data_IF_809914421149
#
_entry.id   IF_809914421149
#
_cell.length_a   1.000
_cell.length_b   1.000
_cell.length_c   1.000
_cell.angle_alpha   90.00
_cell.angle_beta   90.00
_cell.angle_gamma   90.00
#
_symmetry.space_group_name_H-M   'P 1'
#
loop_
_entity.id
_entity.type
_entity.pdbx_description
1 polymer ?
#
# COMPACT_ATOMS: atom_id res chain seq x y z
N UNK A 1 -29.77 -34.59 12.71
CA UNK A 1 -29.48 -34.70 10.82
C UNK A 1 -29.65 -33.11 10.54
N UNK A 2 -31.30 -32.44 10.69
CA UNK A 2 -31.75 -31.51 10.74
C UNK A 2 -30.98 -30.24 11.46
N UNK A 3 -30.87 -30.67 12.87
CA UNK A 3 -30.04 -29.30 13.38
C UNK A 3 -29.03 -29.49 12.98
N UNK A 4 -27.96 -30.37 12.87
CA UNK A 4 -26.56 -29.90 11.98
C UNK A 4 -26.74 -29.48 11.19
N UNK A 5 -27.58 -29.17 10.06
CA UNK A 5 -27.45 -28.74 8.85
C UNK A 5 -27.67 -27.06 9.31
N UNK A 6 -28.86 -27.02 10.40
CA UNK A 6 -28.75 -25.30 10.64
C UNK A 6 -27.50 -24.97 11.50
N UNK A 7 -27.09 -25.75 12.13
CA UNK A 7 -25.62 -25.05 12.80
C UNK A 7 -24.39 -24.42 11.74
N UNK A 8 -24.73 -25.36 10.69
CA UNK A 8 -23.59 -25.25 9.72
C UNK A 8 -23.82 -24.25 9.12
N UNK A 9 -25.54 -23.68 8.79
CA UNK A 9 -25.72 -22.40 8.21
C UNK A 9 -25.50 -21.18 8.87
N UNK A 10 -25.29 -21.41 10.46
CA UNK A 10 -25.13 -20.09 11.20
C UNK A 10 -23.56 -20.00 11.55
N UNK A 11 -23.00 -21.18 11.31
CA UNK A 11 -21.20 -20.62 11.26
C UNK A 11 -21.09 -19.98 10.06
N UNK A 12 -21.54 -20.56 8.91
CA UNK A 12 -21.15 -19.92 7.57
C UNK A 12 -21.80 -18.46 7.53
N UNK A 13 -22.55 -17.99 8.44
CA UNK A 13 -23.23 -16.38 8.17
C UNK A 13 -22.42 -15.92 9.19
N UNK A 14 -21.76 -16.27 10.30
CA UNK A 14 -20.85 -15.98 11.50
C UNK A 14 -19.30 -15.34 10.44
N UNK A 15 -18.92 -16.32 9.76
CA UNK A 15 -17.81 -16.33 8.84
C UNK A 15 -17.80 -14.86 7.82
N UNK A 16 -19.07 -14.87 7.56
CA UNK A 16 -19.50 -13.96 6.29
C UNK A 16 -18.93 -12.48 7.14
N UNK A 17 -19.70 -12.68 8.46
CA UNK A 17 -19.67 -11.02 9.05
C UNK A 17 -18.63 -10.72 9.25
N UNK A 18 -17.42 -11.50 9.97
CA UNK A 18 -15.72 -11.53 9.97
C UNK A 18 -15.10 -11.15 8.83
N UNK A 19 -15.81 -11.23 7.35
CA UNK A 19 -15.03 -11.37 6.33
C UNK A 19 -14.43 -9.59 6.37
N UNK A 20 -14.89 -8.70 6.49
CA UNK A 20 -14.67 -6.93 6.15
C UNK A 20 -13.46 -7.23 6.80
N UNK A 21 -13.08 -7.70 8.14
CA UNK A 21 -12.27 -7.43 9.11
C UNK A 21 -10.54 -7.89 8.67
N UNK A 22 -11.06 -9.35 8.11
CA UNK A 22 -10.20 -10.33 7.00
C UNK A 22 -9.86 -9.48 5.89
N UNK A 23 -11.03 -8.59 5.14
CA UNK A 23 -10.13 -7.75 3.63
C UNK A 23 -8.89 -7.36 3.86
N UNK A 24 -8.74 -6.80 4.98
CA UNK A 24 -7.75 -5.42 4.97
C UNK A 24 -5.92 -6.28 5.11
N UNK A 25 -4.89 -5.59 4.90
CA UNK A 25 -3.80 -6.39 5.18
C UNK A 25 -3.10 -5.51 5.11
N UNK A 26 -2.17 -5.17 6.39
CA UNK A 26 -1.04 -4.42 6.63
C UNK A 26 0.21 -4.61 5.45
N UNK A 27 0.36 -3.66 5.20
CA UNK A 27 2.21 -4.00 4.27
C UNK A 27 3.26 -3.41 4.74
N UNK A 28 4.01 -3.75 4.89
CA UNK A 28 5.26 -2.69 5.87
C UNK A 28 6.53 -2.85 4.82
N UNK A 29 6.62 -1.79 4.39
CA UNK A 29 7.77 -1.47 2.97
C UNK A 29 8.56 -0.92 3.52
N UNK A 30 10.21 -1.51 3.47
CA UNK A 30 10.93 -0.73 3.71
C UNK A 30 12.03 -0.47 2.15
N UNK A 31 11.68 0.91 2.71
CA UNK A 31 12.30 1.51 0.81
C UNK A 31 13.70 1.95 1.19
N UNK A 32 14.15 2.63 0.08
CA UNK A 32 15.04 3.47 0.07
C UNK A 32 14.70 4.79 -1.10
N UNK A 33 14.64 5.95 -0.52
CA UNK A 33 14.16 6.91 -1.25
C UNK A 33 15.45 7.95 -1.51
N UNK A 34 15.75 8.35 -2.78
CA UNK A 34 16.80 9.04 -4.11
C UNK A 34 15.91 10.36 -4.53
N UNK A 35 16.93 11.52 -3.71
CA UNK A 35 16.86 12.79 -4.38
C UNK A 35 17.34 12.84 -5.81
N UNK A 36 17.06 13.28 -6.71
CA UNK A 36 17.74 13.46 -8.16
C UNK A 36 17.83 14.95 -8.51
N UNK A 37 18.56 15.75 -8.68
CA UNK A 37 18.93 16.81 -9.12
C UNK A 37 19.08 17.37 -10.97
N UNK A 38 18.63 18.32 -11.52
CA UNK A 38 18.70 17.65 -12.82
C UNK A 38 19.95 17.93 -13.24
N UNK A 39 21.27 17.42 -12.73
CA UNK A 39 22.62 17.32 -13.34
C UNK A 39 22.67 15.77 -12.96
N UNK A 40 21.63 15.22 -12.59
CA UNK A 40 21.43 13.63 -12.58
C UNK A 40 22.33 13.65 -11.20
N UNK A 41 23.16 14.10 -10.57
CA UNK A 41 23.12 13.58 -9.50
C UNK A 41 22.48 13.48 -8.00
N UNK A 42 23.01 12.30 -6.91
CA UNK A 42 21.99 11.64 -6.07
C UNK A 42 22.18 13.06 -5.42
N UNK A 43 21.01 14.03 -5.19
CA UNK A 43 21.34 15.02 -3.83
C UNK A 43 21.40 14.28 -2.15
N UNK A 44 20.04 13.26 -1.74
CA UNK A 44 20.20 12.30 -1.05
C UNK A 44 19.64 11.23 -0.97
N UNK A 45 20.07 10.52 -0.22
CA UNK A 45 19.76 8.70 -0.04
C UNK A 45 19.17 8.54 1.64
N UNK A 46 18.38 8.01 1.47
CA UNK A 46 17.47 7.67 2.74
C UNK A 46 16.54 6.39 2.78
N UNK A 47 16.48 5.55 3.98
CA UNK A 47 16.05 4.45 4.17
C UNK A 47 14.58 4.81 4.73
N UNK A 48 13.87 4.21 4.44
CA UNK A 48 12.04 5.07 5.02
C UNK A 48 10.89 3.66 5.16
N UNK A 49 10.46 3.71 6.07
CA UNK A 49 9.33 2.63 6.41
C UNK A 49 8.25 3.07 6.21
N UNK A 50 7.16 2.68 4.65
CA UNK A 50 6.18 2.87 5.00
C UNK A 50 5.01 1.61 4.98
N UNK A 51 4.17 1.72 5.71
CA UNK A 51 3.27 1.12 5.95
C UNK A 51 1.78 1.74 5.52
N UNK A 52 1.08 0.61 4.76
CA UNK A 52 0.00 0.42 4.38
C UNK A 52 -1.03 -0.44 4.72
N UNK A 53 -1.98 0.06 4.85
CA UNK A 53 -3.31 -0.59 4.82
C UNK A 53 -4.14 -1.25 3.15
N UNK A 54 -4.01 -2.24 2.96
CA UNK A 54 -4.57 -2.51 1.77
C UNK A 54 -6.23 -3.41 1.86
N UNK A 55 -6.92 -2.50 1.17
CA UNK A 55 -8.88 -3.07 1.28
C UNK A 55 -8.87 -3.62 -0.14
N UNK A 56 -8.68 -5.36 -0.36
CA UNK A 56 -9.08 -5.61 -1.13
C UNK A 56 -10.80 -5.78 -1.98
N UNK A 57 -11.60 -5.62 -0.94
CA UNK A 57 -13.17 -5.42 -0.87
C UNK A 57 -13.50 -4.33 -1.46
N UNK A 58 -13.29 -2.98 -0.20
CA UNK A 58 -13.45 -1.57 -1.04
C UNK A 58 -12.67 -0.89 -1.65
N UNK A 59 -11.39 -1.81 -2.44
CA UNK A 59 -10.68 -0.97 -3.15
C UNK A 59 -9.97 -0.14 -3.02
N UNK A 60 -9.20 0.23 -1.64
CA UNK A 60 -8.68 1.44 -0.99
C UNK A 60 -7.19 1.22 -0.47
N UNK A 61 -6.47 1.89 -0.49
CA UNK A 61 -5.23 2.14 0.22
C UNK A 61 -4.94 2.89 0.82
N UNK A 62 -4.81 3.13 2.31
CA UNK A 62 -4.43 4.29 3.26
C UNK A 62 -3.19 3.69 3.85
N UNK A 63 -2.74 4.49 4.13
CA UNK A 63 -1.08 4.96 4.84
C UNK A 63 -1.50 4.70 6.41
N UNK A 64 -0.41 4.44 7.40
CA UNK A 64 -0.50 3.53 8.47
C UNK A 64 -1.35 4.70 9.36
N UNK A 65 -1.31 6.38 8.97
CA UNK A 65 -2.10 7.26 9.90
C UNK A 65 -3.66 7.22 9.44
N UNK A 66 -4.07 6.30 8.58
CA UNK A 66 -5.45 6.16 8.31
C UNK A 66 -5.47 7.42 6.90
N UNK A 67 -4.31 8.21 6.58
CA UNK A 67 -4.58 8.82 4.81
C UNK A 67 -4.63 8.02 3.65
N UNK A 68 -5.72 8.40 3.07
CA UNK A 68 -6.05 8.39 1.65
C UNK A 68 -4.96 8.33 0.92
N UNK A 69 -4.96 7.53 -0.43
CA UNK A 69 -4.10 7.23 -1.63
C UNK A 69 -5.28 7.26 -2.17
N UNK A 70 -5.37 8.26 -3.34
CA UNK A 70 -5.90 7.89 -4.41
C UNK A 70 -5.63 6.59 -5.57
N UNK A 71 -6.69 5.49 -5.68
CA UNK A 71 -6.44 4.58 -6.01
C UNK A 71 -6.70 4.33 -7.29
N UNK A 72 -5.72 4.16 -8.51
CA UNK A 72 -6.30 4.11 -9.72
C UNK A 72 -5.69 3.16 -10.62
N UNK A 73 -5.46 1.74 -9.80
CA UNK A 73 -5.63 0.30 -10.10
C UNK A 73 -5.39 -0.76 -8.49
N UNK A 74 -6.29 -1.77 -8.81
CA UNK A 74 -5.94 -2.49 -7.24
C UNK A 74 -6.60 -4.01 -7.90
N UNK A 75 -5.68 -4.56 -7.74
CA UNK A 75 -6.11 -6.11 -8.71
C UNK A 75 -5.03 -7.11 -8.12
N UNK A 76 -5.09 -8.40 -8.36
CA UNK A 76 -4.33 -9.05 -7.70
C UNK A 76 -3.02 -9.01 -8.22
N UNK A 77 -2.22 -8.21 -9.05
CA UNK A 77 -1.22 -8.47 -9.43
C UNK A 77 -0.43 -6.66 -9.07
N UNK A 78 -1.25 -5.80 -8.96
CA UNK A 78 -0.62 -4.66 -8.95
C UNK A 78 -1.41 -3.57 -7.88
N UNK A 79 -1.17 -2.60 -7.80
CA UNK A 79 -1.73 -1.67 -6.99
C UNK A 79 -0.85 -0.11 -7.32
N UNK A 80 -2.24 0.84 -7.93
CA UNK A 80 -1.26 1.78 -8.67
C UNK A 80 -1.98 2.83 -7.68
N UNK A 81 -1.53 4.59 -7.13
CA UNK A 81 -2.45 4.88 -6.64
C UNK A 81 -1.44 6.44 -5.99
N UNK A 82 -2.06 7.33 -6.28
CA UNK A 82 -0.66 8.55 -5.89
C UNK A 82 -1.78 9.19 -4.64
N UNK A 83 -0.91 10.16 -4.10
CA UNK A 83 -1.07 11.27 -3.17
C UNK A 83 -0.03 12.39 -3.19
N UNK A 84 -0.22 13.67 -3.37
CA UNK A 84 0.41 14.84 -3.12
C UNK A 84 1.26 14.87 -4.16
N UNK A 85 0.80 14.20 -5.09
CA UNK A 85 1.80 14.31 -6.11
C UNK A 85 2.97 13.57 -6.08
N UNK A 86 2.81 12.40 -4.92
CA UNK A 86 3.31 11.49 -5.08
C UNK A 86 2.88 9.94 -5.78
N UNK A 87 3.32 9.35 -7.04
CA UNK A 87 2.63 8.39 -7.52
C UNK A 87 3.29 6.99 -7.19
N UNK A 88 2.26 5.98 -6.93
CA UNK A 88 3.20 4.83 -5.89
C UNK A 88 2.67 3.48 -6.55
N UNK A 89 3.52 2.36 -6.95
CA UNK A 89 3.07 0.85 -7.74
C UNK A 89 3.63 -0.11 -6.92
N UNK A 90 2.83 -0.66 -6.21
CA UNK A 90 2.85 -2.10 -5.42
C UNK A 90 2.50 -3.27 -6.42
N UNK A 91 3.80 -4.14 -6.87
CA UNK A 91 3.98 -5.23 -7.24
C UNK A 91 3.63 -6.58 -6.62
N UNK A 92 2.73 -6.89 -6.25
CA UNK A 92 2.16 -7.60 -5.33
C UNK A 92 2.40 -9.15 -5.46
N UNK A 93 3.19 -9.41 -6.70
CA UNK A 93 3.60 -10.64 -7.00
C UNK A 93 4.96 -10.81 -6.34
N UNK A 94 5.59 -9.67 -6.35
CA UNK A 94 7.51 -9.26 -6.17
C UNK A 94 7.10 -9.09 -4.58
N UNK A 95 6.18 -8.29 -4.55
CA UNK A 95 6.57 -7.74 -3.39
C UNK A 95 7.03 -6.42 -3.17
N UNK A 96 7.53 -5.89 -4.30
CA UNK A 96 8.02 -4.35 -4.15
C UNK A 96 7.08 -3.43 -4.65
N UNK A 97 7.75 -2.47 -3.96
CA UNK A 97 6.50 -1.04 -3.95
C UNK A 97 8.17 -0.27 -4.87
N UNK A 98 7.46 0.84 -5.40
CA UNK A 98 8.16 1.71 -5.88
C UNK A 98 7.13 3.42 -6.11
N UNK A 99 7.77 4.42 -5.89
CA UNK A 99 7.21 5.38 -6.06
C UNK A 99 8.13 6.64 -6.37
N UNK A 100 7.55 7.32 -7.32
CA UNK A 100 8.53 8.53 -7.60
C UNK A 100 7.63 9.86 -8.01
N UNK A 101 7.95 11.10 -7.84
CA UNK A 101 7.68 12.34 -7.86
C UNK A 101 8.19 13.05 -8.59
N UNK A 102 8.29 14.33 -9.18
CA UNK A 102 8.78 15.40 -9.39
C UNK A 102 8.79 16.88 -9.61
N UNK A 103 9.35 17.71 -8.59
CA UNK A 103 8.29 19.06 -8.20
C UNK A 103 9.51 20.36 -9.19
N UNK A 104 9.16 20.67 -9.60
CA UNK A 104 9.53 22.23 -10.47
C UNK A 104 9.72 23.38 -9.22
N UNK A 105 10.32 24.08 -9.17
CA UNK A 105 10.31 25.36 -8.60
C UNK A 105 11.49 26.36 -9.01
N UNK A 106 11.16 27.66 -9.18
CA UNK A 106 12.17 28.52 -10.46
C UNK A 106 12.77 27.89 -11.20
N UNK A 107 12.14 26.99 -12.03
CA UNK A 107 12.46 26.32 -13.18
C UNK A 107 13.43 25.32 -13.31
N UNK A 108 14.03 24.61 -11.80
CA UNK A 108 14.55 23.63 -10.81
C UNK A 108 13.52 22.40 -11.02
N UNK A 109 13.87 21.59 -11.98
CA UNK A 109 13.27 20.15 -11.58
C UNK A 109 14.33 18.98 -11.22
N UNK A 110 13.10 18.50 -9.75
CA UNK A 110 14.06 18.29 -8.91
C UNK A 110 13.16 16.35 -8.66
N UNK A 111 13.57 15.47 -9.01
CA UNK A 111 13.05 14.17 -8.76
C UNK A 111 13.38 13.19 -7.57
N UNK A 112 12.04 12.84 -7.42
CA UNK A 112 12.48 11.93 -5.96
C UNK A 112 12.04 10.40 -6.94
N UNK A 113 12.68 9.22 -6.29
CA UNK A 113 12.36 8.23 -6.20
C UNK A 113 12.43 7.01 -5.41
N UNK A 114 12.16 6.14 -4.91
CA UNK A 114 11.63 5.34 -3.89
C UNK A 114 11.21 3.95 -4.67
N UNK A 115 12.35 2.82 -3.91
CA UNK A 115 11.82 1.67 -4.02
C UNK A 115 12.13 0.93 -3.03
N UNK A 116 11.63 -0.32 -2.76
CA UNK A 116 11.72 -1.58 -1.37
C UNK A 116 11.34 -2.78 -1.47
N UNK A 117 11.60 -3.00 -0.52
CA UNK A 117 10.60 -4.74 -0.77
C UNK A 117 9.47 -4.51 0.44
N UNK A 118 8.21 -5.03 0.30
CA UNK A 118 7.04 -5.29 1.53
C UNK A 118 7.04 -6.36 1.69
N UNK A 119 6.29 -6.56 2.92
CA UNK A 119 6.03 -7.99 3.56
C UNK A 119 4.68 -8.07 4.29
N UNK A 120 4.06 -8.87 4.39
CA UNK A 120 2.46 -8.38 5.33
C UNK A 120 3.06 -8.60 6.55
N UNK A 121 2.66 -7.95 7.67
CA UNK A 121 3.12 -7.48 8.75
C UNK A 121 1.85 -7.58 9.66
N UNK A 122 2.19 -7.58 10.84
CA UNK A 122 0.96 -7.56 11.84
C UNK A 122 0.58 -5.76 11.66
N UNK A 123 -0.78 -5.84 12.27
CA UNK A 123 -1.17 -4.93 12.23
C UNK A 123 -0.07 -3.58 13.41
N UNK A 124 0.41 -2.22 13.01
CA UNK A 124 0.33 -1.67 13.90
C UNK A 124 -0.20 -1.70 15.80
N UNK A 125 0.26 -1.66 16.82
CA UNK A 125 -0.07 -1.72 17.81
C UNK A 125 -0.79 0.44 18.13
N UNK A 126 -1.70 0.20 18.60
CA UNK A 126 -2.16 1.91 19.17
C UNK A 126 -2.15 1.93 20.56
#
# INVERSE_FOLDING_TARGET
MKGMSNCAALTIALAALAQPALARTYLNCLTRKVVIIPSGDTLSRRDANLGFWVDDVAKTLTFVDNTSLTVTRLDRAWISADRDGIFYEFDRQGGTLTYAASTTKDAVTTTIVGSGRCEIAAAPMR
#
